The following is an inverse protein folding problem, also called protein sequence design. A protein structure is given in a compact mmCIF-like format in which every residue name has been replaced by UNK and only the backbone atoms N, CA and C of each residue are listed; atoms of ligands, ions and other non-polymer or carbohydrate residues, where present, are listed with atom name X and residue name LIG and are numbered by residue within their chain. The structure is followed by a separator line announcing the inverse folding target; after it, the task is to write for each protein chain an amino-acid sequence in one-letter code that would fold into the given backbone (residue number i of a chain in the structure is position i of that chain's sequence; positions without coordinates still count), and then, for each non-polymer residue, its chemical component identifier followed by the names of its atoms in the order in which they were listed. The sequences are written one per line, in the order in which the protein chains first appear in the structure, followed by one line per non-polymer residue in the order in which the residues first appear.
data_IF_813743544375
#
_entry.id   IF_813743544375
#
_cell.length_a   1.000
_cell.length_b   1.000
_cell.length_c   1.000
_cell.angle_alpha   90.00
_cell.angle_beta   90.00
_cell.angle_gamma   90.00
#
_symmetry.space_group_name_H-M   'P 1'
#
loop_
_entity.id
_entity.type
_entity.pdbx_description
1 polymer ?
#
# COMPACT_ATOMS: atom_id res chain seq x y z
N UNK A 1 16.28 -4.89 -17.99
CA UNK A 1 16.48 -4.71 -16.48
C UNK A 1 15.27 -3.55 -15.96
N UNK A 2 14.69 -2.64 -16.98
CA UNK A 2 13.91 -2.15 -16.24
C UNK A 2 12.12 -2.77 -16.43
N UNK A 3 12.20 -3.67 -17.05
CA UNK A 3 10.78 -4.29 -17.17
C UNK A 3 10.32 -5.06 -16.10
N UNK A 4 11.58 -5.90 -14.69
CA UNK A 4 11.06 -6.30 -13.89
C UNK A 4 10.08 -5.84 -13.11
N UNK A 5 9.99 -4.39 -12.40
CA UNK A 5 9.20 -3.82 -11.84
C UNK A 5 7.81 -4.01 -12.24
N UNK A 6 8.22 -2.69 -13.75
CA UNK A 6 6.84 -2.87 -14.44
C UNK A 6 5.86 -3.62 -14.91
N UNK A 7 6.65 -5.08 -15.12
CA UNK A 7 5.87 -6.59 -14.83
C UNK A 7 5.48 -6.71 -13.77
N UNK A 8 6.11 -6.84 -12.72
CA UNK A 8 4.85 -7.14 -11.39
C UNK A 8 4.29 -6.21 -11.39
N UNK A 9 4.26 -4.75 -11.71
CA UNK A 9 3.40 -3.63 -11.25
C UNK A 9 1.67 -4.03 -11.73
N UNK A 10 2.11 -4.16 -13.19
CA UNK A 10 1.03 -4.56 -14.12
C UNK A 10 0.42 -5.73 -14.03
N UNK A 11 0.95 -6.77 -13.66
CA UNK A 11 0.48 -8.32 -12.73
C UNK A 11 -0.25 -7.93 -11.63
N UNK A 12 0.43 -7.22 -10.18
CA UNK A 12 -0.29 -6.60 -9.22
C UNK A 12 -1.96 -6.08 -9.83
N UNK A 13 -1.55 -5.07 -10.41
CA UNK A 13 -3.03 -4.49 -11.24
C UNK A 13 -4.02 -4.77 -11.92
N UNK A 14 -3.33 -6.35 -12.66
CA UNK A 14 -4.55 -7.19 -13.63
C UNK A 14 -4.83 -7.96 -12.72
N UNK A 15 -4.18 -8.84 -11.62
CA UNK A 15 -4.97 -9.84 -10.19
C UNK A 15 -5.89 -9.01 -9.66
N UNK A 16 -5.86 -7.57 -9.25
CA UNK A 16 -7.03 -6.85 -8.78
C UNK A 16 -8.23 -6.75 -9.61
N UNK A 17 -7.89 -5.90 -10.69
CA UNK A 17 -9.09 -6.09 -11.89
C UNK A 17 -9.94 -7.66 -11.78
N UNK A 18 -8.81 -8.24 -12.15
CA UNK A 18 -9.69 -9.95 -12.10
C UNK A 18 -10.33 -10.21 -10.80
N UNK A 19 -9.92 -10.09 -9.28
CA UNK A 19 -10.81 -9.84 -8.44
C UNK A 19 -11.71 -9.19 -8.29
N UNK A 20 -11.80 -8.04 -8.58
CA UNK A 20 -12.91 -6.86 -8.87
C UNK A 20 -14.13 -7.32 -9.64
N UNK A 21 -13.64 -7.89 -10.64
CA UNK A 21 -14.47 -8.25 -11.90
C UNK A 21 -15.23 -9.86 -11.49
N UNK A 22 -14.18 -10.27 -10.82
CA UNK A 22 -14.78 -12.11 -9.77
C UNK A 22 -16.10 -11.65 -9.04
N UNK A 23 -15.68 -10.46 -8.33
CA UNK A 23 -16.76 -10.56 -7.46
C UNK A 23 -17.84 -9.80 -7.73
N UNK A 24 -18.04 -8.58 -8.86
CA UNK A 24 -19.14 -8.19 -9.74
C UNK A 24 -19.61 -8.76 -10.73
N UNK A 25 -19.01 -10.43 -11.00
CA UNK A 25 -19.62 -11.33 -11.29
C UNK A 25 -20.81 -12.30 -10.28
N UNK A 26 -19.67 -12.35 -9.37
CA UNK A 26 -20.62 -13.40 -8.09
C UNK A 26 -21.58 -12.21 -7.71
N UNK A 27 -22.22 -11.29 -7.68
CA UNK A 27 -22.96 -10.42 -7.26
C UNK A 27 -24.38 -10.58 -7.97
N UNK A 28 -23.97 -10.56 -9.86
CA UNK A 28 -24.47 -10.46 -11.07
C UNK A 28 -25.44 -11.68 -10.72
N UNK A 29 -24.76 -12.51 -10.27
CA UNK A 29 -25.36 -14.36 -10.52
C UNK A 29 -25.97 -14.70 -9.06
N UNK A 30 -26.18 -13.51 -8.49
CA UNK A 30 -26.59 -13.41 -6.83
C UNK A 30 -26.04 -14.67 -5.73
N UNK A 31 -24.67 -15.05 -5.81
CA UNK A 31 -23.78 -15.87 -5.43
C UNK A 31 -23.45 -15.28 -4.03
N UNK A 32 -23.62 -13.66 -4.15
CA UNK A 32 -22.94 -13.43 -2.84
C UNK A 32 -23.66 -11.72 -2.87
N UNK A 33 -24.04 -11.57 -1.53
CA UNK A 33 -24.82 -9.92 -1.64
C UNK A 33 -24.13 -9.01 -2.22
N UNK A 34 -24.58 -7.56 -2.65
CA UNK A 34 -23.99 -6.76 -2.84
C UNK A 34 -23.21 -5.98 -1.73
N UNK A 35 -23.20 -5.98 -0.60
CA UNK A 35 -22.11 -5.57 0.43
C UNK A 35 -20.78 -6.28 0.87
N UNK A 36 -20.99 -7.77 0.65
CA UNK A 36 -19.90 -8.87 0.29
C UNK A 36 -19.25 -8.14 -1.25
N UNK A 37 -19.68 -7.79 -2.27
CA UNK A 37 -19.05 -7.74 -3.59
C UNK A 37 -17.82 -6.66 -3.20
N UNK A 38 -19.11 -5.53 -2.65
CA UNK A 38 -17.89 -4.26 -2.48
C UNK A 38 -16.85 -4.30 -1.29
N UNK A 39 -17.55 -5.11 -0.01
CA UNK A 39 -16.50 -5.20 0.85
C UNK A 39 -15.06 -5.98 0.21
N UNK A 40 -15.23 -7.35 -0.22
CA UNK A 40 -13.99 -8.15 -0.74
C UNK A 40 -13.49 -7.41 -1.65
N UNK A 41 -13.78 -6.31 -2.62
CA UNK A 41 -12.82 -5.92 -3.12
C UNK A 41 -12.07 -4.76 -2.74
N UNK A 42 -12.56 -4.02 -1.55
CA UNK A 42 -11.68 -3.22 -0.80
C UNK A 42 -11.04 -4.12 0.28
N UNK A 43 -11.04 -5.24 0.61
CA UNK A 43 -9.82 -5.95 1.65
C UNK A 43 -9.17 -6.57 0.68
N UNK A 44 -9.23 -6.62 -0.71
CA UNK A 44 -8.58 -7.27 -1.32
C UNK A 44 -7.27 -5.70 -2.18
N UNK A 45 -8.13 -4.77 -2.16
CA UNK A 45 -7.42 -3.72 -1.96
C UNK A 45 -6.61 -3.23 -0.84
N UNK A 46 -6.79 -3.39 0.56
CA UNK A 46 -5.93 -3.32 1.65
C UNK A 46 -4.66 -4.55 1.48
N UNK A 47 -4.89 -5.62 1.22
CA UNK A 47 -4.04 -6.67 1.41
C UNK A 47 -2.95 -6.51 0.10
N UNK A 48 -3.07 -6.17 -1.07
CA UNK A 48 -2.64 -5.51 -1.79
C UNK A 48 -1.57 -4.25 -1.94
N UNK A 49 -2.25 -3.33 -0.75
CA UNK A 49 -1.35 -1.98 -0.38
C UNK A 49 -0.42 -2.63 0.71
N UNK A 50 -0.90 -3.39 1.34
CA UNK A 50 0.23 -3.86 2.48
C UNK A 50 1.36 -5.21 1.77
N UNK A 51 0.80 -6.01 1.01
CA UNK A 51 1.84 -6.96 0.49
C UNK A 51 3.04 -5.95 -0.29
N UNK A 52 2.23 -4.87 -1.27
CA UNK A 52 3.25 -3.86 -2.00
C UNK A 52 4.26 -3.46 -1.24
N UNK A 53 3.74 -2.77 -0.27
CA UNK A 53 4.48 -1.87 0.54
C UNK A 53 5.43 -2.55 1.51
N UNK A 54 5.19 -3.73 1.46
CA UNK A 54 6.39 -5.09 2.20
C UNK A 54 7.40 -5.09 1.52
N UNK A 55 7.44 -4.73 -0.21
CA UNK A 55 8.43 -5.38 -1.12
C UNK A 55 9.25 -3.86 -1.38
N UNK A 56 8.43 -2.77 -1.19
CA UNK A 56 9.46 -1.55 -1.11
C UNK A 56 11.21 -2.16 -0.68
N UNK A 57 11.38 -2.29 0.24
CA UNK A 57 12.76 -1.82 0.75
C UNK A 57 13.75 -2.50 0.06
N UNK A 58 13.21 -3.76 -0.82
CA UNK A 58 14.00 -4.81 -1.12
C UNK A 58 14.19 -4.20 -2.81
N UNK A 59 13.42 -3.45 -3.35
CA UNK A 59 14.06 -3.02 -4.93
C UNK A 59 14.42 -2.12 -4.74
N UNK A 60 15.73 -1.72 -3.87
CA UNK A 60 16.73 -0.27 -4.02
C UNK A 60 17.86 -1.25 -4.02
N UNK A 61 18.18 -2.07 -3.75
CA UNK A 61 18.94 -3.65 -3.46
C UNK A 61 20.20 -3.16 -4.76
N UNK A 62 19.13 -3.10 -5.93
CA UNK A 62 19.82 -2.69 -7.39
C UNK A 62 20.31 -1.55 -7.58
N UNK A 63 20.18 -0.42 -7.08
CA UNK A 63 20.33 1.00 -7.87
C UNK A 63 22.14 1.47 -7.41
N UNK A 64 22.92 2.22 -8.40
CA UNK A 64 24.17 2.33 -8.42
C UNK A 64 24.28 3.73 -8.13
N UNK A 65 23.55 3.84 -6.56
CA UNK A 65 24.44 5.28 -5.79
C UNK A 65 25.02 4.85 -4.94
N UNK A 66 25.83 5.67 -4.25
CA UNK A 66 26.73 5.88 -3.40
C UNK A 66 26.17 4.93 -2.18
N UNK A 67 27.47 4.52 -1.35
CA UNK A 67 26.61 3.61 -0.34
C UNK A 67 26.01 4.39 0.95
N UNK A 68 26.31 5.59 0.86
CA UNK A 68 25.32 6.70 2.31
C UNK A 68 24.16 6.78 1.41
N UNK A 69 24.28 7.34 0.71
CA UNK A 69 22.97 7.45 0.07
C UNK A 69 21.72 6.61 0.75
N UNK A 70 22.24 5.23 -0.25
CA UNK A 70 21.45 3.88 -0.21
C UNK A 70 21.16 3.80 1.14
N UNK A 71 21.70 3.82 2.57
CA UNK A 71 21.04 3.64 3.23
C UNK A 71 20.12 4.56 4.17
N UNK A 72 20.34 5.89 4.08
CA UNK A 72 19.19 6.41 4.29
C UNK A 72 17.76 6.67 3.70
N UNK A 73 18.51 6.27 1.96
CA UNK A 73 16.87 6.03 1.72
C UNK A 73 16.09 4.36 2.10
N UNK A 74 16.84 3.35 2.11
CA UNK A 74 16.65 2.43 2.58
C UNK A 74 16.14 2.54 4.26
N UNK A 75 16.73 3.42 5.23
CA UNK A 75 16.00 3.50 6.07
C UNK A 75 14.39 4.43 5.79
N UNK A 76 14.09 5.11 4.87
CA UNK A 76 13.03 5.78 4.82
C UNK A 76 12.03 4.63 3.94
N UNK A 77 12.09 3.84 2.89
CA UNK A 77 11.78 3.12 2.62
C UNK A 77 11.29 2.08 3.52
N UNK A 78 11.98 1.74 4.41
CA UNK A 78 11.84 0.86 5.16
C UNK A 78 10.69 1.32 6.38
N UNK A 79 10.78 2.64 6.73
CA UNK A 79 9.82 3.03 7.57
C UNK A 79 8.49 3.28 7.05
N UNK A 80 8.22 3.93 5.75
CA UNK A 80 7.19 4.01 4.77
C UNK A 80 6.76 2.58 4.26
N UNK A 81 7.49 1.45 4.20
CA UNK A 81 6.63 0.33 3.97
C UNK A 81 6.49 -0.29 5.17
N UNK A 82 6.76 -0.06 6.26
CA UNK A 82 6.21 -0.75 7.56
C UNK A 82 4.26 0.64 7.82
N UNK A 83 4.98 1.64 7.67
CA UNK A 83 3.46 2.60 7.72
C UNK A 83 2.66 2.22 6.56
N UNK A 84 3.25 2.22 5.49
CA UNK A 84 2.14 1.64 4.64
C UNK A 84 1.19 0.01 4.47
N UNK A 85 1.98 -0.92 5.39
CA UNK A 85 1.81 -2.13 5.04
C UNK A 85 1.01 -2.19 6.57
N UNK A 86 1.28 -1.71 7.33
CA UNK A 86 -0.17 -1.39 8.40
C UNK A 86 -0.93 -0.57 8.43
N UNK A 87 -1.40 0.10 7.41
CA UNK A 87 -2.46 1.01 6.87
C UNK A 87 -2.64 0.17 6.10
N UNK A 88 -2.25 -0.72 5.04
CA UNK A 88 -2.72 -1.71 4.14
C UNK A 88 -4.01 -2.57 4.99
N UNK A 89 -2.98 -3.00 5.70
CA UNK A 89 -3.78 -4.15 7.05
C UNK A 89 -5.10 -3.95 7.55
N UNK A 90 -5.01 -2.65 8.44
CA UNK A 90 -5.69 -1.64 9.00
C UNK A 90 -7.03 -1.30 8.08
N UNK A 91 -6.92 -0.70 6.92
CA UNK A 91 -7.62 -0.97 5.83
C UNK A 91 -8.47 -2.27 5.60
N UNK A 92 -7.96 -3.34 5.28
CA UNK A 92 -8.71 -4.60 5.16
C UNK A 92 -9.37 -4.76 5.99
N UNK A 93 -8.81 -4.95 7.53
CA UNK A 93 -9.60 -5.17 8.36
C UNK A 93 -10.83 -4.55 8.64
N UNK A 94 -11.07 -3.03 8.75
CA UNK A 94 -12.04 -2.14 8.41
C UNK A 94 -12.86 -2.47 7.67
N UNK A 95 -12.82 -2.85 6.20
CA UNK A 95 -13.54 -3.15 5.58
C UNK A 95 -14.19 -4.74 5.84
N UNK A 96 -13.51 -4.96 6.54
CA UNK A 96 -14.10 -7.08 6.48
C UNK A 96 -14.81 -6.63 7.67
N UNK A 97 -14.89 -5.66 8.97
CA UNK A 97 -15.58 -6.15 10.21
C UNK A 97 -16.12 -4.94 10.45
N UNK A 98 -15.67 -3.99 9.83
CA UNK A 98 -16.25 -2.04 10.73
C UNK A 98 -17.68 -2.06 9.54
N UNK A 99 -18.68 -1.20 10.31
CA UNK A 99 -19.88 -0.59 9.62
C UNK A 99 -19.26 0.30 8.73
N UNK A 100 -20.25 0.55 7.77
CA UNK A 100 -20.04 1.02 6.01
C UNK A 100 -19.64 2.50 6.36
N UNK A 101 -19.82 3.05 7.66
CA UNK A 101 -19.15 4.96 7.46
C UNK A 101 -18.46 4.76 8.30
N UNK A 102 -17.92 3.79 9.08
CA UNK A 102 -16.56 3.51 10.59
C UNK A 102 -15.38 3.23 9.17
N UNK A 103 -16.03 2.09 8.46
CA UNK A 103 -14.89 1.38 6.82
C UNK A 103 -14.71 2.65 6.06
N UNK A 104 -15.34 3.32 5.66
CA UNK A 104 -15.17 4.51 5.07
C UNK A 104 -14.43 5.74 5.57
N UNK A 105 -14.66 6.06 6.57
CA UNK A 105 -13.97 7.53 6.97
C UNK A 105 -12.49 7.15 7.47
N UNK A 106 -12.38 5.13 8.56
CA UNK A 106 -11.38 4.82 8.66
C UNK A 106 -10.27 4.79 7.81
N UNK A 107 -10.90 3.86 6.90
CA UNK A 107 -9.55 3.64 6.01
C UNK A 107 -8.99 5.04 5.38
N UNK A 108 -10.16 5.86 4.85
CA UNK A 108 -8.93 7.39 4.39
C UNK A 108 -8.48 7.72 5.46
N UNK A 109 -8.75 7.41 7.15
CA UNK A 109 -7.53 8.10 7.98
C UNK A 109 -6.24 7.30 7.67
N UNK A 110 -6.40 6.10 7.62
CA UNK A 110 -5.45 5.15 7.52
C UNK A 110 -4.71 5.09 7.19
N UNK A 111 -5.00 5.53 5.66
CA UNK A 111 -3.95 5.99 4.48
C UNK A 111 -3.54 7.26 4.46
N UNK A 112 -4.79 8.14 4.70
CA UNK A 112 -3.73 9.66 5.06
C UNK A 112 -2.87 9.64 6.18
N UNK A 113 -2.68 9.09 7.32
CA UNK A 113 -1.62 9.05 8.44
C UNK A 113 -0.51 8.66 7.92
N UNK A 114 -0.79 7.13 7.38
CA UNK A 114 0.47 6.52 6.71
C UNK A 114 1.27 7.58 5.78
N UNK A 115 0.49 8.45 4.92
CA UNK A 115 0.61 9.15 4.11
C UNK A 115 1.91 10.44 5.00
N UNK A 116 0.94 11.12 5.44
CA UNK A 116 1.65 12.02 6.82
C UNK A 116 3.14 11.75 7.34
N UNK A 117 2.60 10.59 8.21
CA UNK A 117 3.97 9.87 8.91
C UNK A 117 5.26 9.73 8.09
N UNK A 118 4.98 9.29 7.13
CA UNK A 118 6.04 8.56 5.94
C UNK A 118 6.28 10.00 4.87
N UNK A 119 5.82 11.32 4.72
CA UNK A 119 6.49 12.25 4.21
C UNK A 119 7.17 13.63 5.14
N UNK A 120 6.31 13.10 6.68
CA UNK A 120 7.41 14.09 7.79
C UNK A 120 8.47 12.88 8.12
N UNK A 121 8.92 12.38 7.66
CA UNK A 121 9.73 11.37 8.27
C UNK A 121 11.13 11.44 7.36
N UNK A 122 10.55 11.53 5.74
CA UNK A 122 11.42 12.18 4.72
C UNK A 122 11.61 13.52 4.90
N UNK A 123 10.73 14.62 5.39
CA UNK A 123 10.84 15.95 5.00
C UNK A 123 11.84 16.11 6.46
N UNK A 124 11.89 15.20 7.61
CA UNK A 124 13.07 16.01 8.97
C UNK A 124 14.19 15.07 8.44
N UNK A 125 14.24 14.37 7.60
CA UNK A 125 15.53 12.97 6.83
C UNK A 125 16.26 14.18 6.42
N UNK A 126 15.46 15.06 5.10
CA UNK A 126 15.60 16.05 4.26
C UNK A 126 16.79 17.36 4.83
N UNK A 127 15.89 17.99 6.04
CA UNK A 127 16.15 19.15 6.81
C UNK A 127 17.30 18.63 7.58
N UNK A 128 17.52 17.33 8.56
CA UNK A 128 18.48 17.14 9.07
C UNK A 128 19.68 16.97 8.38
N UNK A 129 19.56 16.78 7.00
CA UNK A 129 20.80 16.91 6.30
C UNK A 129 21.79 18.48 5.98
N UNK A 130 20.68 19.29 5.65
CA UNK A 130 20.46 20.53 5.53
C UNK A 130 21.47 21.56 6.67
N UNK A 131 20.94 21.22 7.48
CA UNK A 131 21.80 21.29 9.23
C UNK A 131 22.93 21.57 9.61
N UNK A 132 23.49 19.79 8.65
CA UNK A 132 24.98 19.52 9.10
C UNK A 132 25.72 19.46 7.70
N UNK A 133 25.45 20.43 6.96
CA UNK A 133 26.33 20.99 5.73
C UNK A 133 26.57 22.23 6.18
#
# INVERSE_FOLDING_TARGET
MMTKPLTQGVALGALMLLAAAGFKYAEAYHLIGPDVGARGTQVVIGAALAFYANFMPKSLSSSKSSPQSIGRMQSVLRFGGWSFALSGLAYAVLWAFAPLPLAHTGSIVAVASAMVVTLGYAAWTCATRRASA
#
